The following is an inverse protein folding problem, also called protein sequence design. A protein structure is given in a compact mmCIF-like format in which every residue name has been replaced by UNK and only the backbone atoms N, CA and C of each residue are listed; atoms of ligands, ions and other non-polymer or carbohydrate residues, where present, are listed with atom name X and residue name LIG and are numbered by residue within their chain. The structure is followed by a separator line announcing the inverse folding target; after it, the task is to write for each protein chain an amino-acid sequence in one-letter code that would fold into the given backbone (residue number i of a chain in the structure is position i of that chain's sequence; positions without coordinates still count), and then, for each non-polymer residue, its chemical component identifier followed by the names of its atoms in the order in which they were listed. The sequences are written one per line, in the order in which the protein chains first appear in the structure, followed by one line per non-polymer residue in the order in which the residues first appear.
data_IF_229112613646
#
_entry.id   IF_229112613646
#
_cell.length_a   1.000
_cell.length_b   1.000
_cell.length_c   1.000
_cell.angle_alpha   90.00
_cell.angle_beta   90.00
_cell.angle_gamma   90.00
#
_symmetry.space_group_name_H-M   'P 1'
#
loop_
_entity.id
_entity.type
_entity.pdbx_description
1 polymer ?
#
# COMPACT_ATOMS: atom_id res chain seq x y z
N UNK A 1 -33.65 7.94 16.65
CA UNK A 1 -34.39 8.17 17.94
C UNK A 1 -35.24 6.48 18.39
N UNK A 2 -35.77 6.04 17.26
CA UNK A 2 -36.35 4.15 17.13
C UNK A 2 -35.21 3.03 17.44
N UNK A 3 -34.43 3.58 16.94
CA UNK A 3 -33.28 2.42 17.50
C UNK A 3 -33.28 1.96 18.60
N UNK A 4 -32.56 2.95 19.74
CA UNK A 4 -32.52 3.00 21.49
C UNK A 4 -33.98 2.50 21.69
N UNK A 5 -34.82 3.32 21.61
CA UNK A 5 -36.25 2.34 21.83
C UNK A 5 -36.28 1.62 21.62
N UNK A 6 -36.24 0.92 20.51
CA UNK A 6 -36.70 -0.99 20.09
C UNK A 6 -35.58 -1.93 20.73
N UNK A 7 -34.45 -1.43 20.93
CA UNK A 7 -33.14 -2.02 21.15
C UNK A 7 -33.63 -1.91 23.24
N UNK A 8 -33.97 -0.96 24.24
CA UNK A 8 -34.55 -1.16 25.62
C UNK A 8 -36.18 -1.81 26.04
N UNK A 9 -36.95 -1.59 24.40
CA UNK A 9 -37.97 -2.09 25.26
C UNK A 9 -38.01 -3.85 24.45
N UNK A 10 -37.07 -4.55 23.46
CA UNK A 10 -36.53 -5.44 23.82
C UNK A 10 -35.58 -6.50 24.68
N UNK A 11 -35.05 -5.56 25.27
CA UNK A 11 -34.48 -5.69 26.89
C UNK A 11 -35.09 -6.31 27.96
N UNK A 12 -36.47 -5.42 27.95
CA UNK A 12 -37.45 -5.06 28.93
C UNK A 12 -38.40 -6.46 29.04
N UNK A 13 -38.35 -7.02 27.62
CA UNK A 13 -39.29 -8.05 27.01
C UNK A 13 -38.83 -9.11 27.46
N UNK A 14 -37.01 -8.96 27.07
CA UNK A 14 -36.72 -10.61 27.30
C UNK A 14 -36.35 -10.76 29.03
N UNK A 15 -36.12 -9.53 29.55
CA UNK A 15 -36.21 -9.71 31.00
C UNK A 15 -37.49 -10.71 32.20
N UNK A 16 -38.85 -10.55 31.45
CA UNK A 16 -39.95 -10.93 31.40
C UNK A 16 -40.47 -12.21 30.82
N UNK A 17 -39.73 -12.11 29.63
CA UNK A 17 -40.12 -13.74 29.43
C UNK A 17 -38.92 -14.67 30.43
N UNK A 18 -37.81 -14.22 30.11
CA UNK A 18 -36.70 -15.42 31.03
C UNK A 18 -37.35 -15.09 32.77
N UNK A 19 -37.99 -14.35 33.01
CA UNK A 19 -38.64 -15.09 34.50
C UNK A 19 -39.90 -15.86 34.86
N UNK A 20 -40.69 -15.94 33.58
CA UNK A 20 -41.50 -16.94 32.85
C UNK A 20 -41.18 -18.31 32.41
N UNK A 21 -39.92 -18.28 32.37
CA UNK A 21 -39.48 -19.57 31.99
C UNK A 21 -39.39 -20.02 30.20
N UNK A 22 -39.67 -18.33 29.66
CA UNK A 22 -40.08 -18.77 28.41
C UNK A 22 -38.93 -18.75 27.44
N UNK A 23 -38.58 -19.71 26.38
CA UNK A 23 -37.35 -19.32 25.72
C UNK A 23 -37.29 -18.07 24.56
N UNK A 24 -36.11 -17.51 24.60
CA UNK A 24 -36.14 -16.67 24.07
C UNK A 24 -35.33 -16.61 22.43
N UNK A 25 -34.13 -17.09 22.79
CA UNK A 25 -33.45 -17.04 21.15
C UNK A 25 -33.88 -18.68 20.13
N UNK A 26 -33.47 -18.49 19.19
CA UNK A 26 -33.47 -19.22 18.31
C UNK A 26 -32.40 -19.94 18.32
N UNK A 27 -32.90 -21.75 18.63
CA UNK A 27 -31.96 -22.45 18.49
C UNK A 27 -31.33 -22.95 16.58
N UNK A 28 -29.76 -22.94 17.02
CA UNK A 28 -29.49 -23.19 15.63
C UNK A 28 -29.44 -24.13 14.86
N UNK A 29 -30.49 -25.61 15.62
CA UNK A 29 -30.51 -26.88 15.13
C UNK A 29 -32.01 -26.35 14.60
N UNK A 30 -32.96 -25.74 14.62
CA UNK A 30 -34.16 -25.45 14.32
C UNK A 30 -34.50 -24.73 12.99
N UNK A 31 -34.71 -25.98 11.71
CA UNK A 31 -34.95 -25.43 10.66
C UNK A 31 -36.06 -24.96 10.20
N UNK A 32 -36.98 -23.79 10.36
CA UNK A 32 -38.49 -23.71 10.13
C UNK A 32 -38.43 -22.38 8.83
N UNK A 33 -39.43 -22.78 7.96
CA UNK A 33 -39.68 -21.29 7.29
C UNK A 33 -39.32 -20.18 8.03
N UNK A 34 -38.36 -19.06 7.23
CA UNK A 34 -38.11 -17.74 7.77
C UNK A 34 -38.70 -16.75 6.71
N UNK A 35 -38.94 -15.66 7.26
CA UNK A 35 -39.42 -14.55 6.63
C UNK A 35 -38.92 -14.27 5.05
N UNK A 36 -37.81 -14.65 5.19
CA UNK A 36 -36.82 -13.81 3.87
C UNK A 36 -36.07 -15.40 3.75
N UNK A 37 -36.69 -15.81 1.96
CA UNK A 37 -36.11 -16.99 2.05
C UNK A 37 -34.15 -17.27 1.92
N UNK A 38 -33.31 -17.76 1.68
CA UNK A 38 -32.12 -18.67 1.66
C UNK A 38 -31.22 -17.52 0.21
N UNK A 39 -32.45 -18.03 -0.54
CA UNK A 39 -31.97 -17.84 -2.21
C UNK A 39 -31.67 -15.63 -2.26
N UNK A 40 -32.57 -15.51 -1.31
CA UNK A 40 -32.82 -13.73 -1.33
C UNK A 40 -31.75 -13.44 -0.63
N UNK A 41 -31.56 -13.97 0.88
CA UNK A 41 -30.27 -14.00 1.61
C UNK A 41 -29.33 -14.14 1.08
N UNK A 42 -28.71 -14.87 0.23
CA UNK A 42 -27.26 -14.94 -0.57
C UNK A 42 -27.21 -13.38 -1.61
N UNK A 43 -28.01 -13.25 -2.36
CA UNK A 43 -27.88 -12.22 -2.78
C UNK A 43 -27.56 -10.92 -2.45
N UNK A 44 -28.03 -10.74 -0.75
CA UNK A 44 -27.70 -9.73 -0.07
C UNK A 44 -26.15 -9.90 0.33
N UNK A 45 -25.84 -11.13 0.84
CA UNK A 45 -24.68 -11.38 1.52
C UNK A 45 -23.44 -11.16 0.13
N UNK A 46 -23.76 -11.42 -1.20
CA UNK A 46 -23.11 -10.83 -2.49
C UNK A 46 -22.88 -9.99 -2.34
N UNK A 47 -24.14 -8.92 -2.65
CA UNK A 47 -24.02 -7.98 -2.56
C UNK A 47 -23.51 -7.06 -1.01
N UNK A 48 -23.30 -6.88 -0.01
CA UNK A 48 -22.87 -6.81 0.74
C UNK A 48 -20.83 -6.90 0.52
N UNK A 49 -20.43 -8.44 0.45
CA UNK A 49 -19.23 -8.62 0.05
C UNK A 49 -18.66 -7.63 -1.00
N UNK A 50 -19.49 -7.08 -2.33
CA UNK A 50 -19.06 -6.69 -3.51
C UNK A 50 -19.00 -5.22 -2.49
N UNK A 51 -19.67 -4.43 -1.87
CA UNK A 51 -19.67 -3.66 -1.54
C UNK A 51 -18.53 -3.31 -0.56
N UNK A 52 -17.85 -4.24 -0.06
CA UNK A 52 -16.88 -4.05 0.86
C UNK A 52 -15.35 -3.94 0.00
N UNK A 53 -15.51 -5.41 -0.75
CA UNK A 53 -14.61 -5.61 -1.52
C UNK A 53 -14.07 -3.57 -2.71
N UNK A 54 -15.04 -3.30 -3.04
CA UNK A 54 -15.13 -2.02 -3.73
C UNK A 54 -14.61 -0.80 -3.05
N UNK A 55 -14.80 -1.09 -1.56
CA UNK A 55 -14.33 -0.03 -0.61
C UNK A 55 -12.86 -0.11 -0.47
N UNK A 56 -12.57 -1.65 -0.09
CA UNK A 56 -10.83 -1.73 -0.24
C UNK A 56 -10.64 -1.31 -1.20
N UNK A 57 -10.75 -1.96 -2.16
CA UNK A 57 -10.18 -1.83 -3.55
C UNK A 57 -9.71 -0.23 -3.73
N UNK A 58 -10.81 0.74 -3.49
CA UNK A 58 -10.48 2.28 -3.64
C UNK A 58 -9.25 2.80 -2.70
N UNK A 59 -9.45 2.41 -1.56
CA UNK A 59 -8.34 2.81 -0.26
C UNK A 59 -7.36 2.30 -1.09
N UNK A 60 -6.86 0.76 -1.28
CA UNK A 60 -5.84 0.37 -1.95
C UNK A 60 -5.14 0.88 -3.46
N UNK A 61 -6.19 1.49 -3.96
CA UNK A 61 -5.95 2.44 -4.84
C UNK A 61 -5.50 3.74 -4.22
N UNK A 62 -5.82 4.35 -3.53
CA UNK A 62 -5.54 5.99 -2.69
C UNK A 62 -4.11 5.67 -2.31
N UNK A 63 -3.85 3.99 -1.30
CA UNK A 63 -2.72 4.41 -0.76
C UNK A 63 -1.50 4.13 -1.60
N UNK A 64 -1.64 3.62 -2.75
CA UNK A 64 -0.64 2.94 -3.90
C UNK A 64 -0.26 4.56 -4.70
N UNK A 65 -1.37 5.85 -4.85
CA UNK A 65 -0.89 6.90 -5.48
C UNK A 65 -0.17 7.68 -4.41
N UNK A 66 -0.50 7.83 -3.09
CA UNK A 66 0.03 8.40 -2.29
C UNK A 66 1.76 8.31 -1.95
N UNK A 67 1.63 6.58 -2.11
CA UNK A 67 3.07 6.62 -2.23
C UNK A 67 3.91 6.51 -3.73
N UNK A 68 3.61 6.34 -4.27
CA UNK A 68 4.29 6.86 -5.57
C UNK A 68 4.40 8.38 -5.65
N UNK A 69 3.71 9.16 -5.22
CA UNK A 69 3.57 10.74 -5.00
C UNK A 69 4.55 10.96 -4.31
N UNK A 70 4.62 10.31 -2.93
CA UNK A 70 5.71 10.59 -2.03
C UNK A 70 7.32 10.02 -2.58
N UNK A 71 7.44 8.80 -3.19
CA UNK A 71 8.40 8.57 -3.91
C UNK A 71 9.02 9.24 -4.83
N UNK A 72 8.33 10.18 -5.85
CA UNK A 72 8.81 11.13 -6.61
C UNK A 72 9.05 12.29 -5.96
N UNK A 73 8.83 12.90 -4.86
CA UNK A 73 8.61 13.79 -4.06
C UNK A 73 10.70 13.70 -3.56
N UNK A 74 10.90 12.48 -2.72
CA UNK A 74 11.58 11.74 -2.32
C UNK A 74 13.18 11.77 -3.40
N UNK A 75 12.30 11.48 -4.39
CA UNK A 75 13.66 11.04 -5.64
C UNK A 75 14.13 12.82 -5.72
N UNK A 76 13.10 13.79 -6.46
CA UNK A 76 13.53 14.95 -6.53
C UNK A 76 14.25 15.79 -5.55
N UNK A 77 13.94 15.86 -4.33
CA UNK A 77 14.73 16.24 -2.61
C UNK A 77 15.96 15.70 -2.69
N UNK A 78 15.72 14.42 -3.01
CA UNK A 78 17.28 13.55 -2.96
C UNK A 78 18.45 14.37 -3.98
N UNK A 79 17.77 14.55 -5.24
CA UNK A 79 18.26 14.78 -6.82
C UNK A 79 18.94 16.34 -6.21
N UNK A 80 17.99 17.43 -5.75
CA UNK A 80 18.35 18.76 -4.96
C UNK A 80 19.78 18.73 -4.27
N UNK A 81 19.70 18.09 -3.43
CA UNK A 81 20.40 17.78 -2.27
C UNK A 81 21.67 17.71 -2.74
N UNK A 82 21.67 16.57 -3.37
CA UNK A 82 23.14 16.27 -4.56
C UNK A 82 23.63 17.27 -4.56
N UNK A 83 23.12 17.87 -5.81
CA UNK A 83 23.30 19.36 -6.98
C UNK A 83 23.52 20.43 -5.92
N UNK A 84 22.81 20.52 -5.11
CA UNK A 84 23.52 21.35 -4.09
C UNK A 84 24.70 21.58 -3.11
N UNK A 85 24.73 20.20 -2.62
CA UNK A 85 26.08 19.81 -2.17
C UNK A 85 26.76 19.56 -2.91
N UNK A 86 26.66 19.37 -4.59
CA UNK A 86 28.00 19.46 -4.92
C UNK A 86 28.58 21.33 -5.88
N UNK A 87 27.48 21.88 -5.55
CA UNK A 87 27.53 23.69 -5.71
C UNK A 87 28.63 23.53 -4.22
N UNK A 88 27.68 23.81 -3.32
CA UNK A 88 28.45 24.12 -2.06
C UNK A 88 30.08 23.62 -2.03
N UNK A 89 30.42 22.61 -2.51
CA UNK A 89 31.97 21.65 -2.99
C UNK A 89 32.17 22.83 -3.65
N UNK A 90 32.25 22.89 -5.08
CA UNK A 90 32.84 23.61 -5.94
C UNK A 90 33.36 24.62 -5.38
N UNK A 91 32.64 25.47 -4.57
CA UNK A 91 32.44 26.76 -4.11
C UNK A 91 33.54 26.95 -3.35
N UNK A 92 33.82 26.12 -2.43
CA UNK A 92 34.63 25.88 -1.31
C UNK A 92 35.91 25.52 -2.37
N UNK A 93 36.00 24.59 -3.00
CA UNK A 93 37.18 24.48 -3.99
C UNK A 93 37.65 25.39 -4.49
N UNK A 94 37.15 26.20 -5.42
CA UNK A 94 37.67 28.05 -5.52
C UNK A 94 37.96 28.62 -4.34
N UNK A 95 37.34 28.90 -3.24
CA UNK A 95 37.80 29.92 -2.26
C UNK A 95 38.89 29.11 -1.82
N UNK A 96 39.51 27.83 -1.52
CA UNK A 96 40.57 27.59 -1.45
C UNK A 96 41.47 28.15 -2.54
N UNK A 97 41.38 27.51 -3.40
CA UNK A 97 42.47 28.32 -4.61
C UNK A 97 42.28 29.43 -4.25
N UNK A 98 42.02 30.46 -4.42
CA UNK A 98 41.68 31.78 -3.72
C UNK A 98 42.84 31.73 -2.46
N UNK A 99 42.68 31.33 -1.72
CA UNK A 99 43.91 31.21 -0.70
C UNK A 99 43.02 31.07 0.82
N UNK A 100 41.64 30.96 0.89
CA UNK A 100 40.83 30.37 1.95
C UNK A 100 40.48 29.02 2.22
N UNK A 101 41.16 28.51 3.12
CA UNK A 101 41.13 27.08 3.10
C UNK A 101 40.11 26.70 4.38
N UNK A 102 39.35 27.26 5.61
CA UNK A 102 38.71 27.24 6.05
C UNK A 102 36.98 26.37 5.99
N UNK A 103 36.65 26.67 4.64
CA UNK A 103 35.28 26.41 4.53
C UNK A 103 35.38 24.78 3.64
N UNK A 104 36.73 24.65 2.88
CA UNK A 104 36.38 23.41 2.48
C UNK A 104 37.10 22.24 3.68
N UNK A 105 38.19 22.26 4.61
CA UNK A 105 38.26 21.76 5.41
C UNK A 105 37.28 20.92 5.87
N UNK A 106 35.92 22.45 6.46
CA UNK A 106 34.78 21.75 7.65
C UNK A 106 33.94 20.72 6.68
N UNK A 107 33.66 20.54 5.18
CA UNK A 107 32.90 19.97 3.96
C UNK A 107 34.05 18.44 4.46
N UNK A 108 34.98 18.67 4.30
CA UNK A 108 35.94 17.27 4.86
C UNK A 108 35.53 16.65 5.68
N UNK A 109 35.86 17.52 6.63
CA UNK A 109 35.76 17.12 8.13
C UNK A 109 34.25 15.99 8.47
N UNK A 110 33.33 16.12 7.44
CA UNK A 110 31.99 15.38 7.89
C UNK A 110 32.35 13.96 6.82
N UNK A 111 32.23 13.28 7.75
CA UNK A 111 32.00 11.28 7.91
C UNK A 111 30.79 10.82 6.76
N UNK A 112 30.01 12.01 6.48
CA UNK A 112 29.49 11.20 4.88
C UNK A 112 29.77 11.90 3.53
N UNK A 113 31.28 11.89 3.71
CA UNK A 113 32.28 12.46 2.50
C UNK A 113 32.98 10.67 2.51
N UNK A 114 33.69 10.27 3.58
CA UNK A 114 34.42 9.06 3.64
C UNK A 114 34.18 7.82 2.86
N UNK A 115 32.58 7.59 3.19
CA UNK A 115 32.20 6.38 2.54
C UNK A 115 31.41 6.05 1.26
N UNK A 116 31.74 6.83 0.03
CA UNK A 116 31.54 6.54 -1.16
C UNK A 116 32.92 5.52 -1.87
N UNK A 117 33.35 4.60 -1.46
CA UNK A 117 33.53 3.42 -2.62
C UNK A 117 32.71 3.51 -3.42
N UNK A 118 33.27 3.60 -4.67
CA UNK A 118 32.13 3.12 -6.27
C UNK A 118 31.12 2.22 -5.74
N UNK A 119 29.95 2.31 -6.03
CA UNK A 119 29.16 1.13 -5.70
C UNK A 119 29.15 0.14 -7.41
N UNK A 120 29.70 -0.23 -7.27
CA UNK A 120 29.84 -1.29 -8.76
C UNK A 120 28.81 -1.83 -8.64
N UNK A 121 27.65 -1.62 -9.86
CA UNK A 121 26.86 -2.60 -9.82
C UNK A 121 27.41 -3.67 -10.62
N UNK A 122 27.70 -4.98 -9.85
CA UNK A 122 27.54 -5.93 -10.54
C UNK A 122 26.51 -5.97 -12.07
N UNK A 123 27.16 -6.22 -12.89
CA UNK A 123 26.02 -6.13 -14.14
C UNK A 123 26.07 -7.59 -14.59
N UNK A 124 24.99 -7.51 -14.18
CA UNK A 124 24.17 -9.23 -14.81
C UNK A 124 24.89 -10.20 -15.66
N UNK A 125 25.50 -11.17 -15.64
CA UNK A 125 25.79 -11.98 -16.27
C UNK A 125 24.78 -12.07 -17.05
N UNK A 126 25.19 -12.70 -18.72
CA UNK A 126 24.36 -12.65 -19.69
C UNK A 126 23.67 -14.11 -19.44
N UNK A 127 23.57 -15.39 -18.87
CA UNK A 127 23.26 -15.90 -18.36
C UNK A 127 21.99 -15.75 -17.47
N UNK A 128 22.07 -14.81 -16.49
CA UNK A 128 20.78 -14.01 -15.53
C UNK A 128 20.31 -13.29 -16.25
N UNK A 129 20.82 -12.42 -17.37
CA UNK A 129 19.66 -11.49 -18.34
C UNK A 129 19.05 -12.79 -19.09
N UNK A 130 19.55 -13.83 -19.68
CA UNK A 130 18.65 -14.53 -20.66
C UNK A 130 17.66 -14.88 -20.08
N UNK A 131 17.86 -15.07 -18.41
CA UNK A 131 16.77 -16.12 -17.73
C UNK A 131 15.65 -15.18 -17.52
N UNK A 132 15.74 -14.15 -17.44
CA UNK A 132 14.95 -13.06 -16.93
C UNK A 132 14.14 -12.34 -17.92
N UNK A 133 15.14 -11.95 -19.34
CA UNK A 133 14.60 -11.23 -20.15
C UNK A 133 14.11 -11.79 -21.69
N UNK A 134 15.08 -13.27 -21.50
CA UNK A 134 14.84 -14.31 -23.02
C UNK A 134 16.19 -14.00 -23.47
N UNK A 135 16.74 -14.42 -24.90
CA UNK A 135 17.45 -14.17 -25.88
C UNK A 135 16.82 -13.49 -26.68
N UNK A 136 18.11 -12.50 -26.72
CA UNK A 136 17.20 -10.89 -27.64
C UNK A 136 16.61 -10.76 -28.97
N UNK A 137 15.86 -11.81 -29.08
CA UNK A 137 14.84 -11.48 -30.50
C UNK A 137 13.44 -11.16 -30.01
N UNK A 138 12.76 -10.68 -31.18
CA UNK A 138 11.85 -10.05 -31.12
C UNK A 138 10.24 -11.27 -30.48
N UNK A 139 10.35 -10.65 -29.48
CA UNK A 139 9.24 -11.87 -28.73
C UNK A 139 7.71 -10.68 -28.75
N UNK A 140 7.20 -12.20 -29.93
CA UNK A 140 6.06 -12.08 -30.91
C UNK A 140 4.61 -11.37 -29.36
N UNK A 141 4.67 -10.49 -28.80
CA UNK A 141 3.73 -9.88 -28.06
C UNK A 141 3.48 -10.50 -27.01
N UNK A 142 4.11 -11.74 -26.45
CA UNK A 142 4.44 -12.60 -25.09
C UNK A 142 4.85 -11.96 -23.95
N UNK A 143 5.00 -10.80 -23.89
CA UNK A 143 4.90 -10.17 -22.66
C UNK A 143 3.63 -8.62 -22.96
N UNK A 144 3.08 -8.89 -23.52
CA UNK A 144 1.80 -8.26 -23.57
C UNK A 144 0.68 -8.27 -22.80
N UNK A 145 0.25 -7.53 -21.61
CA UNK A 145 -0.23 -7.37 -20.56
C UNK A 145 -2.42 -8.05 -21.25
N UNK A 146 -2.72 -9.59 -21.35
CA UNK A 146 -3.98 -10.12 -21.68
C UNK A 146 -4.78 -9.95 -20.82
N UNK A 147 -6.22 -9.61 -21.11
CA UNK A 147 -7.56 -9.82 -20.27
C UNK A 147 -7.24 -11.15 -18.92
N UNK A 148 -6.60 -12.03 -19.05
CA UNK A 148 -6.57 -12.71 -18.14
C UNK A 148 -5.08 -11.98 -16.81
N UNK A 149 -4.22 -11.14 -17.15
CA UNK A 149 -3.22 -10.53 -16.36
C UNK A 149 -4.23 -9.54 -15.39
N UNK A 150 -5.49 -9.13 -15.48
CA UNK A 150 -5.88 -8.62 -14.78
C UNK A 150 -7.16 -9.00 -13.63
N UNK A 151 -7.01 -10.32 -13.63
CA UNK A 151 -8.13 -11.30 -12.68
C UNK A 151 -7.03 -12.10 -11.93
N UNK A 152 -6.08 -11.78 -12.02
CA UNK A 152 -4.57 -11.86 -10.34
C UNK A 152 -4.82 -10.88 -9.14
N UNK A 153 -5.90 -10.18 -9.24
CA UNK A 153 -6.03 -9.24 -8.11
C UNK A 153 -7.41 -9.10 -7.13
#
# INVERSE_FOLDING_TARGET
MSYKQSLNSVENAKQRLKALGVPTDRPSDYFAEMAKGDTQMDKIRRKILETKNIKERKENARRLRDEKKFARKVQKTREEQKLRAKKKLLDATKKHREGNKAPLEEILKNPKFEKKGGFQKKKMNRTARNTKYGFGGRKKGSKRNDKQSFNLM
#
